data_IF_013478028480
#
_entry.id   IF_013478028480
#
_cell.length_a   1.000
_cell.length_b   1.000
_cell.length_c   1.000
_cell.angle_alpha   90.00
_cell.angle_beta   90.00
_cell.angle_gamma   90.00
#
_symmetry.space_group_name_H-M   'P 1'
#
loop_
_entity.id
_entity.type
_entity.pdbx_description
1 polymer ?
#
# COMPACT_ATOMS: atom_id res chain seq x y z
N UNK A 1 -3.48 -29.24 -29.83
CA UNK A 1 -4.67 -28.64 -29.14
C UNK A 1 -3.71 -28.53 -27.80
N UNK A 2 -3.53 -29.12 -27.03
CA UNK A 2 -2.98 -29.02 -25.28
C UNK A 2 -2.14 -28.22 -25.17
N UNK A 3 -0.96 -27.97 -26.21
CA UNK A 3 0.56 -27.08 -26.62
C UNK A 3 0.33 -25.98 -26.64
N UNK A 4 -0.70 -25.16 -27.52
CA UNK A 4 -1.70 -24.38 -27.89
C UNK A 4 -2.39 -23.42 -26.49
N UNK A 5 -2.95 -24.53 -26.10
CA UNK A 5 -3.64 -24.11 -24.71
C UNK A 5 -2.39 -23.82 -23.36
N UNK A 6 -1.57 -24.23 -23.24
CA UNK A 6 -0.31 -23.87 -22.10
C UNK A 6 0.41 -22.86 -22.97
N UNK A 7 0.55 -22.23 -24.19
CA UNK A 7 0.90 -21.47 -24.46
C UNK A 7 0.67 -19.99 -24.63
N UNK A 8 -0.58 -20.19 -24.49
CA UNK A 8 -1.91 -19.19 -24.13
C UNK A 8 -1.87 -19.16 -22.99
N UNK A 9 -2.24 -19.56 -21.71
CA UNK A 9 -2.00 -19.26 -20.33
C UNK A 9 -0.68 -18.97 -20.03
N UNK A 10 0.47 -18.99 -20.44
CA UNK A 10 1.36 -18.64 -20.07
C UNK A 10 1.61 -17.36 -20.26
N UNK A 11 1.20 -17.03 -21.93
CA UNK A 11 1.43 -15.57 -21.92
C UNK A 11 0.88 -14.72 -20.84
N UNK A 12 -0.83 -15.00 -20.84
CA UNK A 12 -2.03 -14.76 -20.11
C UNK A 12 -1.20 -14.35 -18.73
N UNK A 13 -0.91 -15.49 -17.90
CA UNK A 13 0.16 -15.43 -16.51
C UNK A 13 1.17 -14.17 -16.27
N UNK A 14 2.02 -14.14 -17.87
CA UNK A 14 3.43 -13.36 -17.71
C UNK A 14 2.44 -11.90 -17.76
N UNK A 15 1.78 -11.68 -18.95
CA UNK A 15 1.33 -10.24 -18.77
C UNK A 15 0.49 -9.97 -17.42
N UNK A 16 -0.22 -10.97 -16.77
CA UNK A 16 -1.20 -10.71 -15.47
C UNK A 16 0.56 -10.08 -14.15
N UNK A 17 1.36 -10.63 -14.26
CA UNK A 17 2.48 -10.79 -13.45
C UNK A 17 2.99 -9.57 -13.55
N UNK A 18 3.01 -8.95 -14.95
CA UNK A 18 3.69 -7.63 -15.56
C UNK A 18 2.31 -6.20 -15.30
N UNK A 19 0.98 -7.20 -14.89
CA UNK A 19 0.30 -5.68 -14.88
C UNK A 19 -0.18 -5.36 -13.48
N UNK A 20 0.56 -6.69 -12.45
CA UNK A 20 0.64 -6.74 -10.88
C UNK A 20 1.98 -5.24 -10.55
N UNK A 21 2.60 -6.40 -11.17
CA UNK A 21 4.18 -5.00 -11.31
C UNK A 21 4.14 -3.52 -11.59
N UNK A 22 3.53 -3.78 -12.63
CA UNK A 22 3.14 -2.07 -12.98
C UNK A 22 1.91 -1.17 -11.91
N UNK A 23 1.05 -2.15 -11.13
CA UNK A 23 -0.14 -1.19 -10.34
C UNK A 23 0.85 -1.34 -8.89
N UNK A 24 1.45 -2.24 -8.41
CA UNK A 24 2.50 -2.14 -7.87
C UNK A 24 3.37 -0.77 -7.52
N UNK A 25 3.69 -0.77 -8.50
CA UNK A 25 4.86 0.65 -9.25
C UNK A 25 4.16 1.91 -9.01
N UNK A 26 3.07 1.77 -9.68
CA UNK A 26 2.28 3.04 -9.46
C UNK A 26 1.38 2.91 -8.30
N UNK A 27 1.17 2.69 -7.36
CA UNK A 27 0.50 2.44 -6.00
C UNK A 27 1.76 2.73 -4.78
N UNK A 28 2.78 2.91 -5.03
CA UNK A 28 4.43 2.92 -4.09
C UNK A 28 4.24 4.38 -4.66
N UNK A 29 4.59 4.80 -5.95
CA UNK A 29 5.35 6.07 -6.12
C UNK A 29 4.26 6.96 -6.40
N UNK A 30 2.65 6.58 -6.10
CA UNK A 30 1.36 7.36 -6.11
C UNK A 30 1.60 8.80 -6.19
N UNK A 31 1.27 9.71 -6.68
CA UNK A 31 1.32 11.23 -6.65
C UNK A 31 -0.19 11.74 -6.83
N UNK A 32 -1.42 10.51 -5.78
CA UNK A 32 -2.86 10.67 -6.16
C UNK A 32 -2.75 12.06 -4.58
N UNK A 33 -3.32 13.01 -5.09
CA UNK A 33 -3.93 14.04 -3.84
C UNK A 33 -4.99 13.26 -3.17
N UNK A 34 -4.56 12.99 -1.31
CA UNK A 34 -5.99 12.53 -0.64
C UNK A 34 -6.77 13.47 -0.10
N UNK A 35 -8.08 13.86 -0.71
CA UNK A 35 -8.08 15.00 -0.22
C UNK A 35 -9.11 14.49 1.03
N UNK A 36 -9.36 13.41 1.67
CA UNK A 36 -10.06 13.07 2.64
C UNK A 36 -10.03 12.10 3.30
N UNK A 37 -9.64 11.71 4.13
CA UNK A 37 -9.20 10.08 5.35
C UNK A 37 -10.29 9.15 5.54
N UNK A 38 -10.24 7.70 4.89
CA UNK A 38 -11.30 7.30 5.04
C UNK A 38 -11.37 6.50 6.35
N UNK A 39 -12.02 6.58 7.21
CA UNK A 39 -11.91 6.09 8.53
C UNK A 39 -12.14 4.91 8.69
N UNK A 40 -12.91 3.94 7.33
CA UNK A 40 -13.84 2.87 7.59
C UNK A 40 -12.49 2.07 7.17
N UNK A 41 -11.39 2.98 6.29
CA UNK A 41 -9.98 2.34 6.30
C UNK A 41 -9.13 1.82 7.03
N UNK A 42 -7.68 1.04 7.21
CA UNK A 42 -6.73 1.10 7.29
C UNK A 42 -5.94 2.12 6.60
N UNK A 43 -5.33 3.27 7.41
CA UNK A 43 -4.67 4.49 6.65
C UNK A 43 -3.46 4.16 6.70
N UNK A 44 -2.86 3.96 5.67
CA UNK A 44 -1.01 3.74 5.86
C UNK A 44 -0.58 5.03 5.35
N UNK A 45 0.11 5.74 6.26
CA UNK A 45 0.73 6.77 5.68
C UNK A 45 2.70 6.19 5.52
N UNK A 46 2.88 6.61 4.12
CA UNK A 46 3.95 6.15 3.96
C UNK A 46 5.11 7.35 3.13
N UNK A 47 6.46 7.39 2.83
CA UNK A 47 7.06 7.54 1.57
C UNK A 47 7.70 6.76 0.46
N UNK A 48 7.74 6.97 -0.01
CA UNK A 48 8.44 6.12 -1.52
C UNK A 48 10.10 6.00 -1.35
N UNK A 49 10.50 7.18 -0.93
CA UNK A 49 11.97 7.32 -0.30
C UNK A 49 12.69 6.50 0.74
N UNK A 50 11.86 6.28 1.03
CA UNK A 50 11.65 5.59 2.84
C UNK A 50 12.08 4.21 2.73
N UNK A 51 13.21 3.73 3.26
CA UNK A 51 13.87 2.23 3.47
C UNK A 51 12.38 1.43 4.22
N UNK A 52 12.68 1.74 4.97
CA UNK A 52 11.05 1.29 6.53
C UNK A 52 9.74 0.85 5.30
N UNK A 53 9.55 1.81 4.85
CA UNK A 53 8.09 1.93 3.81
C UNK A 53 8.46 0.94 2.94
N UNK A 54 9.50 0.92 2.08
CA UNK A 54 9.88 0.19 1.09
C UNK A 54 9.83 -1.45 1.51
N UNK A 55 10.22 -2.14 3.09
CA UNK A 55 10.59 -3.33 3.67
C UNK A 55 8.96 -3.96 4.07
N UNK A 56 8.23 -2.97 3.88
CA UNK A 56 6.55 -3.39 4.22
C UNK A 56 5.43 -2.50 3.45
N UNK A 57 5.79 -2.13 2.29
CA UNK A 57 4.71 -1.87 1.30
C UNK A 57 4.26 -3.52 0.56
N UNK A 58 4.76 -4.18 -0.10
CA UNK A 58 4.72 -5.66 -0.14
C UNK A 58 3.72 -5.94 0.28
N UNK A 59 3.29 -6.27 1.53
CA UNK A 59 3.08 -6.79 2.27
C UNK A 59 1.44 -6.55 2.27
N UNK A 60 1.32 -5.20 2.83
CA UNK A 60 0.24 -3.76 3.06
C UNK A 60 -0.47 -3.93 1.46
N UNK A 61 0.29 -3.85 0.22
CA UNK A 61 -0.26 -3.99 -1.36
C UNK A 61 -0.73 -4.79 -1.49
N UNK A 62 0.44 -6.29 -0.66
CA UNK A 62 -0.49 -7.44 -1.41
C UNK A 62 -1.92 -7.65 -0.27
N UNK A 63 -2.21 -7.32 0.36
CA UNK A 63 -3.38 -7.11 1.66
C UNK A 63 -4.59 -6.33 0.88
N UNK A 64 -4.13 -5.27 0.80
CA UNK A 64 -4.94 -4.21 -0.04
C UNK A 64 -5.56 -5.10 -1.67
N UNK A 65 -5.16 -5.68 -2.21
CA UNK A 65 -5.19 -6.71 -3.87
C UNK A 65 -6.54 -7.37 -3.28
N UNK A 66 -6.41 -7.30 -2.34
CA UNK A 66 -7.49 -9.06 -1.76
C UNK A 66 -8.70 -8.13 -1.21
N UNK A 67 -7.95 -6.94 0.07
CA UNK A 67 -9.24 -6.69 0.93
C UNK A 67 -9.79 -5.50 0.32
N UNK A 68 -9.22 -4.94 -0.18
CA UNK A 68 -9.62 -3.52 -0.91
C UNK A 68 -10.03 -2.29 -0.10
N UNK A 69 -8.93 -2.57 1.54
CA UNK A 69 -9.47 -1.62 2.86
C UNK A 69 -8.35 -1.45 3.37
N UNK A 70 -7.04 -0.74 2.41
CA UNK A 70 -6.07 -0.11 2.88
C UNK A 70 -6.63 1.65 1.85
N UNK A 71 -6.09 2.67 2.99
CA UNK A 71 -5.92 4.05 1.88
C UNK A 71 -4.21 4.32 2.30
N UNK A 72 -3.78 4.03 0.83
CA UNK A 72 -2.15 4.44 0.68
C UNK A 72 -2.34 6.21 0.33
N UNK A 73 -1.11 6.91 1.41
CA UNK A 73 -1.20 7.87 1.69
C UNK A 73 0.21 8.55 1.36
N UNK A 74 0.69 8.67 0.41
CA UNK A 74 1.87 8.98 0.12
C UNK A 74 2.45 10.16 0.55
N UNK A 75 3.41 10.36 1.75
CA UNK A 75 3.52 11.94 2.05
C UNK A 75 4.98 12.84 1.37
N UNK A 76 5.61 11.98 0.37
CA UNK A 76 6.11 12.63 -0.64
C UNK A 76 5.61 13.72 -1.44
N UNK A 77 4.23 13.67 -1.70
CA UNK A 77 3.08 14.33 -2.52
C UNK A 77 2.99 15.27 -1.12
N UNK A 78 3.17 16.57 -1.20
CA UNK A 78 2.79 17.93 -0.66
C UNK A 78 1.46 18.06 0.16
N UNK A 79 0.68 18.21 -1.42
CA UNK A 79 -0.75 18.31 -0.20
C UNK A 79 -1.15 16.90 0.30
N UNK A 80 -0.60 16.43 0.54
CA UNK A 80 -0.66 15.33 1.56
C UNK A 80 -0.46 15.26 2.70
N UNK A 81 0.46 16.21 2.87
CA UNK A 81 1.31 16.68 4.36
C UNK A 81 0.72 17.26 5.31
N UNK A 82 -0.69 17.49 4.87
CA UNK A 82 -1.43 18.45 5.33
C UNK A 82 -2.02 17.59 7.03
N UNK A 83 -1.88 16.06 6.30
CA UNK A 83 -2.45 14.92 7.61
C UNK A 83 -1.10 14.83 8.45
N UNK A 84 -0.01 15.75 8.66
CA UNK A 84 1.20 15.36 9.27
C UNK A 84 0.85 15.29 10.41
N UNK A 85 0.29 17.10 10.80
CA UNK A 85 -0.46 17.87 11.88
C UNK A 85 -1.85 17.31 12.27
N UNK A 86 -2.27 16.92 11.60
CA UNK A 86 -4.40 16.83 11.70
C UNK A 86 -4.34 15.27 12.33
N UNK A 87 -3.12 14.23 11.73
CA UNK A 87 -3.55 13.01 12.62
C UNK A 87 -1.86 12.77 13.66
N UNK A 88 -0.94 13.84 13.73
CA UNK A 88 -0.07 14.03 14.83
C UNK A 88 1.20 12.86 14.38
N UNK A 89 1.47 12.68 12.93
CA UNK A 89 2.59 11.17 12.48
C UNK A 89 3.95 12.24 12.49
N UNK A 90 4.82 11.37 13.56
CA UNK A 90 6.29 11.20 13.56
C UNK A 90 7.05 10.98 12.56
N UNK A 91 6.74 9.72 12.36
CA UNK A 91 7.54 8.94 11.38
C UNK A 91 6.24 8.00 10.22
N UNK A 92 7.19 7.61 9.65
CA UNK A 92 6.65 6.95 8.55
C UNK A 92 7.23 5.22 8.14
N UNK A 93 7.34 4.32 8.08
CA UNK A 93 5.56 3.85 8.55
C UNK A 93 5.07 3.67 9.18
N UNK A 94 3.46 4.45 8.95
CA UNK A 94 2.53 4.83 10.43
C UNK A 94 1.17 4.18 10.01
N UNK A 95 0.46 3.86 10.46
CA UNK A 95 -0.67 2.52 10.31
C UNK A 95 -1.79 4.03 11.32
N UNK A 96 -3.04 3.79 10.79
CA UNK A 96 -3.71 4.67 11.32
C UNK A 96 -5.46 3.82 11.41
N UNK A 97 -5.80 3.14 12.68
CA UNK A 97 -7.26 2.40 12.25
C UNK A 97 -7.69 2.49 13.30
N UNK A 98 -9.09 2.74 13.33
CA UNK A 98 -10.52 3.14 14.73
C UNK A 98 -9.52 3.59 15.82
N UNK A 99 -8.74 4.99 15.53
CA UNK A 99 -7.81 5.78 16.74
C UNK A 99 -7.08 4.95 17.24
N UNK A 100 -6.37 3.88 16.62
CA UNK A 100 -5.08 3.29 17.10
C UNK A 100 -4.39 3.67 15.83
N UNK A 101 -3.06 3.99 16.67
CA UNK A 101 -1.86 4.17 15.72
C UNK A 101 -0.61 3.40 16.21
N UNK A 102 -0.35 3.26 14.75
CA UNK A 102 0.91 2.15 15.01
C UNK A 102 2.44 3.07 13.91
N UNK A 103 3.42 3.05 14.59
CA UNK A 103 4.39 3.78 13.86
C UNK A 103 5.23 2.10 13.85
N UNK A 104 6.06 2.20 13.00
CA UNK A 104 7.24 0.65 12.54
C UNK A 104 6.96 -0.57 11.89
N UNK A 105 7.96 -1.56 11.66
CA UNK A 105 8.25 -2.14 10.74
C UNK A 105 7.18 -3.65 11.49
N UNK A 106 7.10 -3.80 12.80
CA UNK A 106 7.18 -5.03 13.27
C UNK A 106 6.07 -6.20 12.56
N UNK A 107 6.20 -6.74 12.01
CA UNK A 107 5.69 -7.75 11.36
C UNK A 107 4.07 -8.08 12.04
N UNK A 108 4.23 -8.69 13.14
CA UNK A 108 3.60 -9.18 13.34
C UNK A 108 2.42 -8.30 13.95
N UNK A 109 3.12 -7.16 14.66
CA UNK A 109 2.18 -5.99 14.67
C UNK A 109 1.13 -5.63 13.69
N UNK A 110 1.91 -5.45 12.35
CA UNK A 110 1.40 -5.04 11.22
C UNK A 110 0.61 -6.11 10.53
N UNK A 111 0.83 -7.39 11.00
CA UNK A 111 -0.16 -8.48 10.50
C UNK A 111 -1.78 -8.28 11.59
N UNK A 112 -1.75 -8.60 12.49
CA UNK A 112 -2.68 -7.46 13.52
C UNK A 112 -3.35 -6.71 13.03
N UNK A 113 -2.32 -5.41 12.52
CA UNK A 113 -3.41 -4.46 12.35
C UNK A 113 -4.44 -4.74 10.42
N UNK A 114 -3.72 -5.92 9.92
CA UNK A 114 -4.09 -6.18 8.31
C UNK A 114 -5.10 -7.21 8.87
N UNK A 115 -5.59 -8.02 9.56
CA UNK A 115 -6.41 -8.79 10.07
C UNK A 115 -8.09 -8.42 9.01
#
# INVERSE_FOLDING_TARGET
>A
MIKKIIKILLVLCIAGIAGIGYNFYQTEHSKAVITTIKEDKINFFYRDDCKDCKKIFKQVYLHNLINHDVQFINLNQEKNRKYIDEYNIHTVPTFIHENEAYAGTQKEKIKEILK
#
